data_IF_783679276974
#
_entry.id   IF_783679276974
#
_cell.length_a   1.000
_cell.length_b   1.000
_cell.length_c   1.000
_cell.angle_alpha   90.00
_cell.angle_beta   90.00
_cell.angle_gamma   90.00
#
_symmetry.space_group_name_H-M   'P 1'
#
loop_
_entity.id
_entity.type
_entity.pdbx_description
1 polymer ?
#
# COMPACT_ATOMS: atom_id res chain seq x y z
N UNK A 1 -6.71 -24.34 48.97
CA UNK A 1 -8.07 -23.53 49.69
C UNK A 1 -9.08 -23.10 48.67
N UNK A 2 -9.83 -23.90 48.63
CA UNK A 2 -11.12 -23.22 48.04
C UNK A 2 -11.80 -22.00 48.38
N UNK A 3 -12.38 -20.75 48.22
CA UNK A 3 -12.98 -19.98 48.72
C UNK A 3 -13.54 -19.36 47.28
N UNK A 4 -15.07 -19.70 47.76
CA UNK A 4 -16.24 -18.81 46.89
C UNK A 4 -16.17 -17.70 47.66
N UNK A 5 -17.06 -16.55 46.57
CA UNK A 5 -17.50 -15.42 46.81
C UNK A 5 -17.41 -14.33 46.01
N UNK A 6 -18.15 -13.52 45.15
CA UNK A 6 -17.87 -12.36 44.55
C UNK A 6 -17.44 -11.37 45.22
N UNK A 7 -16.11 -10.71 45.13
CA UNK A 7 -15.67 -9.75 44.07
C UNK A 7 -14.26 -9.45 43.34
N UNK A 8 -14.82 -8.67 42.28
CA UNK A 8 -13.80 -9.17 41.00
C UNK A 8 -13.12 -7.50 41.81
N UNK A 9 -12.15 -7.22 42.44
CA UNK A 9 -11.41 -6.27 42.25
C UNK A 9 -9.80 -6.81 41.56
N UNK A 10 -9.06 -5.79 40.76
CA UNK A 10 -7.92 -5.92 40.17
C UNK A 10 -6.72 -6.65 40.79
N UNK A 11 -6.70 -7.98 40.87
CA UNK A 11 -5.43 -8.46 41.71
C UNK A 11 -4.20 -8.35 40.86
N UNK A 12 -3.41 -7.86 40.81
CA UNK A 12 -2.03 -7.55 40.52
C UNK A 12 -1.40 -8.98 41.19
N UNK A 13 -1.29 -10.01 40.07
CA UNK A 13 -0.51 -11.09 40.57
C UNK A 13 1.46 -10.36 40.68
N UNK A 14 1.99 -10.68 41.76
CA UNK A 14 3.35 -10.55 41.63
C UNK A 14 3.75 -11.79 41.39
N UNK A 15 4.56 -12.57 40.06
CA UNK A 15 5.20 -13.74 39.99
C UNK A 15 6.66 -13.19 40.55
N UNK A 16 7.83 -13.49 41.20
CA UNK A 16 8.66 -13.95 41.51
C UNK A 16 9.50 -14.85 40.29
N UNK A 17 10.14 -14.11 39.37
CA UNK A 17 10.67 -15.31 38.92
C UNK A 17 12.50 -14.98 39.11
N UNK A 18 13.16 -16.36 39.50
CA UNK A 18 14.42 -15.81 40.25
C UNK A 18 15.25 -15.91 38.43
N UNK A 19 15.81 -15.08 38.38
CA UNK A 19 17.05 -15.05 37.33
C UNK A 19 18.23 -14.94 38.15
N UNK A 20 19.53 -16.18 38.22
CA UNK A 20 20.77 -15.90 38.39
C UNK A 20 21.33 -14.28 37.76
N UNK A 21 21.32 -13.56 38.89
CA UNK A 21 21.96 -12.33 39.10
C UNK A 21 21.08 -11.43 39.80
N UNK A 22 20.10 -11.26 40.55
CA UNK A 22 19.11 -10.39 41.50
C UNK A 22 17.85 -10.34 41.48
N UNK A 23 17.22 -9.82 42.51
CA UNK A 23 15.19 -9.94 42.39
C UNK A 23 15.32 -8.75 41.39
N UNK A 24 14.64 -9.03 40.15
CA UNK A 24 13.62 -7.40 39.21
C UNK A 24 12.88 -7.81 39.86
N UNK A 25 11.95 -7.08 40.83
CA UNK A 25 10.87 -6.93 40.51
C UNK A 25 9.68 -6.17 39.39
N UNK A 26 9.73 -7.02 38.35
CA UNK A 26 8.95 -7.10 37.53
C UNK A 26 7.47 -6.80 37.25
N UNK A 27 7.15 -5.27 37.56
CA UNK A 27 5.20 -5.16 37.43
C UNK A 27 5.07 -5.86 36.01
N UNK A 28 4.46 -7.02 35.69
CA UNK A 28 3.99 -6.85 34.54
C UNK A 28 2.50 -5.56 34.39
N UNK A 29 3.19 -4.94 33.44
CA UNK A 29 2.18 -4.04 32.84
C UNK A 29 1.27 -4.61 32.21
N UNK A 30 -0.20 -4.19 32.76
CA UNK A 30 -1.21 -4.72 32.10
C UNK A 30 -1.47 -4.65 30.37
N UNK A 31 -2.17 -5.10 29.99
CA UNK A 31 -2.44 -4.86 28.74
C UNK A 31 -2.64 -3.22 27.82
N UNK A 32 -3.13 -2.41 28.62
CA UNK A 32 -3.79 -1.31 27.97
C UNK A 32 -2.22 -0.06 28.81
N UNK A 33 -1.61 -0.43 29.13
CA UNK A 33 -0.01 -0.01 29.73
C UNK A 33 0.69 -0.40 28.59
N UNK A 34 0.85 -1.91 28.58
CA UNK A 34 1.98 -2.14 27.01
C UNK A 34 1.18 -1.22 26.02
N UNK A 35 0.10 -1.52 25.34
CA UNK A 35 -0.77 -0.95 24.23
C UNK A 35 -0.03 0.38 23.97
N UNK A 36 -0.58 1.53 25.41
CA UNK A 36 0.32 2.60 25.16
C UNK A 36 1.60 2.92 25.23
N UNK A 37 2.13 2.22 25.69
CA UNK A 37 3.84 2.68 25.32
C UNK A 37 4.67 1.97 24.38
N UNK A 38 3.75 0.95 23.78
CA UNK A 38 3.71 0.53 22.05
C UNK A 38 3.57 1.21 21.34
N UNK A 39 2.43 2.29 21.21
CA UNK A 39 2.18 3.08 20.61
C UNK A 39 3.09 4.36 20.51
N UNK A 40 3.93 4.53 21.94
CA UNK A 40 4.62 5.66 21.74
C UNK A 40 5.53 5.61 21.45
N UNK A 41 6.31 4.23 21.91
CA UNK A 41 7.44 3.83 21.15
C UNK A 41 7.74 3.86 19.59
N UNK A 42 6.63 2.94 19.49
CA UNK A 42 6.41 3.32 17.70
C UNK A 42 6.42 4.67 16.91
N UNK A 43 5.62 5.47 17.44
CA UNK A 43 5.61 7.23 17.39
C UNK A 43 7.21 7.58 17.18
N UNK A 44 7.74 7.10 18.33
CA UNK A 44 9.04 8.09 18.63
C UNK A 44 10.40 7.39 18.04
N UNK A 45 9.70 6.82 16.71
CA UNK A 45 10.66 5.74 15.83
C UNK A 45 11.38 4.50 16.58
N UNK A 46 11.23 4.17 17.89
CA UNK A 46 12.16 3.05 18.67
C UNK A 46 11.58 1.72 18.06
N UNK A 47 11.85 1.51 16.72
CA UNK A 47 11.35 0.28 16.27
C UNK A 47 11.42 -1.14 16.74
N UNK A 48 12.72 -1.34 17.70
CA UNK A 48 12.82 -2.43 18.24
C UNK A 48 12.25 -2.80 19.51
N UNK A 49 11.69 -1.44 20.33
CA UNK A 49 11.15 -1.51 21.82
C UNK A 49 9.62 -1.19 21.42
N UNK A 50 9.11 -0.68 20.32
CA UNK A 50 7.90 -0.83 20.10
C UNK A 50 7.17 -2.49 19.86
N UNK A 51 8.72 -3.12 19.07
CA UNK A 51 8.54 -4.23 18.35
C UNK A 51 7.83 -5.19 19.60
N UNK A 52 8.96 -5.05 20.55
CA UNK A 52 8.77 -5.75 22.03
C UNK A 52 7.74 -5.61 22.90
N UNK A 53 7.35 -4.28 22.55
CA UNK A 53 6.18 -3.65 23.72
C UNK A 53 4.86 -4.37 23.40
N UNK A 54 4.48 -4.59 21.63
CA UNK A 54 3.63 -4.88 20.86
C UNK A 54 3.39 -6.39 21.15
N UNK A 55 4.85 -7.23 21.21
CA UNK A 55 4.40 -8.92 21.74
C UNK A 55 3.85 -8.99 22.90
N UNK A 56 4.48 -8.20 23.64
CA UNK A 56 4.23 -8.35 24.84
C UNK A 56 2.47 -7.96 25.36
N UNK A 57 1.75 -7.33 24.84
CA UNK A 57 0.62 -6.29 24.72
C UNK A 57 -0.07 -8.09 23.98
N UNK A 58 0.19 -8.63 22.84
CA UNK A 58 -0.38 -9.85 22.29
C UNK A 58 -0.04 -11.23 23.36
N UNK A 59 0.96 -10.88 23.85
CA UNK A 59 0.85 -12.24 25.38
C UNK A 59 0.36 -11.77 26.46
N UNK A 60 -0.11 -10.21 26.44
CA UNK A 60 -1.00 -9.87 27.39
C UNK A 60 -2.68 -10.37 27.23
N UNK A 61 -2.74 -10.03 26.02
CA UNK A 61 -4.38 -9.83 25.40
C UNK A 61 -4.12 -10.74 24.07
N UNK A 62 -4.21 -12.18 23.75
CA UNK A 62 -4.00 -12.71 22.79
C UNK A 62 -5.49 -12.66 21.91
N UNK A 63 -6.34 -12.96 22.39
CA UNK A 63 -7.88 -12.25 21.66
C UNK A 63 -8.98 -11.62 21.58
N UNK A 64 -9.71 -11.16 20.94
CA UNK A 64 -10.61 -10.14 20.52
C UNK A 64 -9.94 -8.72 19.92
N UNK A 65 -10.91 -7.80 19.74
CA UNK A 65 -10.54 -7.09 18.46
C UNK A 65 -9.59 -6.42 18.65
N UNK A 66 -8.88 -5.73 19.71
CA UNK A 66 -7.30 -4.97 19.95
C UNK A 66 -6.46 -6.04 19.43
N UNK A 67 -6.50 -7.25 20.06
CA UNK A 67 -5.43 -8.53 19.69
C UNK A 67 -5.37 -8.58 18.02
N UNK A 68 -6.32 -8.16 17.34
CA UNK A 68 -6.46 -8.28 15.93
C UNK A 68 -6.21 -7.50 15.47
N UNK A 69 -6.60 -6.02 16.01
CA UNK A 69 -6.04 -4.84 15.13
C UNK A 69 -4.83 -4.58 15.00
N UNK A 70 -3.70 -5.07 15.93
CA UNK A 70 -2.56 -4.85 16.46
C UNK A 70 -1.61 -6.03 15.70
N UNK A 71 -2.65 -6.70 15.57
CA UNK A 71 -1.68 -7.71 14.53
C UNK A 71 -2.10 -8.12 12.93
N UNK A 72 -2.65 -6.90 12.51
CA UNK A 72 -3.12 -6.69 11.05
C UNK A 72 -2.65 -5.04 10.85
N UNK A 73 -1.84 -4.81 11.88
CA UNK A 73 -1.63 -2.82 11.74
C UNK A 73 -2.65 -2.33 11.87
N UNK A 74 -3.86 -2.48 12.20
CA UNK A 74 -5.00 -1.32 12.08
C UNK A 74 -5.16 -0.93 13.26
N UNK A 75 -4.09 -0.42 13.95
CA UNK A 75 -3.98 0.67 15.31
C UNK A 75 -3.80 1.91 15.25
N UNK A 76 -4.74 2.84 15.17
CA UNK A 76 -4.45 4.29 15.17
C UNK A 76 -3.54 4.88 15.77
N UNK A 77 -2.29 5.19 15.53
CA UNK A 77 -1.45 5.95 16.43
C UNK A 77 -1.52 7.06 16.47
N UNK A 78 -2.10 7.82 15.14
CA UNK A 78 -2.59 9.40 15.53
C UNK A 78 -2.75 10.24 14.07
N UNK A 79 -3.12 11.04 14.02
CA UNK A 79 -3.53 12.19 12.63
C UNK A 79 -2.77 13.61 12.57
N UNK A 80 -2.60 13.93 11.12
CA UNK A 80 -2.01 15.08 10.91
C UNK A 80 -2.98 15.60 10.09
N UNK A 81 -3.40 16.72 10.29
CA UNK A 81 -3.99 17.73 9.18
C UNK A 81 -3.09 18.34 8.19
N UNK A 82 -3.09 18.56 7.17
CA UNK A 82 -2.91 19.27 6.33
C UNK A 82 -3.83 20.47 5.81
N UNK A 83 -3.73 21.49 5.99
CA UNK A 83 -4.40 22.70 6.33
C UNK A 83 -5.61 22.87 5.20
N UNK A 84 -6.44 23.75 5.36
CA UNK A 84 -7.34 24.23 3.99
C UNK A 84 -7.36 23.73 2.71
N UNK A 85 -6.00 24.74 2.23
CA UNK A 85 -6.01 24.25 1.04
C UNK A 85 -4.86 23.33 0.29
N UNK A 86 -4.80 22.30 1.44
CA UNK A 86 -4.31 21.07 0.70
C UNK A 86 -5.77 19.93 0.41
N UNK A 87 -6.62 20.06 -0.51
CA UNK A 87 -7.63 19.41 -1.31
C UNK A 87 -7.27 18.65 -2.38
N UNK A 88 -8.25 17.68 -2.50
CA UNK A 88 -8.42 16.65 -3.69
C UNK A 88 -7.10 15.90 -4.29
N UNK A 89 -7.65 14.61 -4.19
CA UNK A 89 -7.11 12.88 -4.55
C UNK A 89 -5.43 13.30 -4.28
N UNK A 90 -5.36 13.14 -2.61
CA UNK A 90 -4.49 12.76 -2.13
C UNK A 90 -3.30 11.82 -2.41
N UNK A 91 -2.05 11.56 -3.03
CA UNK A 91 -1.09 10.36 -3.71
C UNK A 91 -0.05 10.41 -3.34
N UNK A 92 0.62 9.78 -2.30
CA UNK A 92 1.88 9.94 -1.99
C UNK A 92 3.07 9.67 -3.47
N UNK A 93 4.24 10.24 -2.93
CA UNK A 93 5.49 10.03 -3.81
C UNK A 93 5.85 8.46 -3.66
N UNK A 94 6.47 7.72 -4.49
CA UNK A 94 7.00 6.29 -4.26
C UNK A 94 8.01 6.10 -3.11
N UNK A 95 8.74 7.48 -2.23
CA UNK A 95 9.77 7.30 -1.62
C UNK A 95 8.83 8.02 0.10
N UNK A 96 7.51 7.92 -0.51
CA UNK A 96 6.51 8.82 0.86
C UNK A 96 6.79 10.01 1.65
N UNK A 97 7.70 10.53 0.75
CA UNK A 97 8.39 11.94 1.34
C UNK A 97 7.37 13.49 1.18
N UNK A 98 6.68 12.67 0.22
CA UNK A 98 5.86 14.34 -0.35
C UNK A 98 4.29 13.54 -0.95
N UNK A 99 3.28 14.32 -0.70
CA UNK A 99 2.10 14.34 -1.28
C UNK A 99 1.74 15.06 -2.41
N UNK A 100 1.24 14.57 -3.05
CA UNK A 100 0.50 15.31 -4.44
C UNK A 100 -1.24 15.40 -4.01
N UNK A 101 -1.52 16.99 -4.51
CA UNK A 101 -3.04 17.00 -3.92
C UNK A 101 -3.47 17.93 -4.98
N UNK A 102 -4.86 17.87 -5.70
CA UNK A 102 -5.64 18.96 -6.59
C UNK A 102 -7.07 18.43 -7.21
N UNK A 103 -7.28 19.47 -7.73
CA UNK A 103 -8.50 19.56 -8.66
C UNK A 103 -8.80 20.72 -9.57
N UNK A 104 -7.60 20.74 -10.85
CA UNK A 104 -7.91 21.37 -11.97
C UNK A 104 -6.60 22.12 -11.36
N UNK A 105 -5.76 22.18 -10.34
CA UNK A 105 -4.48 23.12 -10.21
C UNK A 105 -3.67 21.65 -9.48
N UNK A 106 -2.55 21.45 -9.44
CA UNK A 106 -1.87 20.44 -8.87
C UNK A 106 -0.88 20.88 -7.64
N UNK A 107 -0.75 20.48 -6.02
CA UNK A 107 0.76 21.18 -5.64
C UNK A 107 0.68 19.56 -4.96
N UNK A 108 2.50 19.55 -4.57
CA UNK A 108 2.83 18.46 -3.51
C UNK A 108 3.18 19.55 -2.35
N UNK A 109 3.35 18.86 -1.22
CA UNK A 109 3.41 18.91 0.11
C UNK A 109 4.72 17.84 0.64
N UNK A 110 5.49 18.86 0.94
CA UNK A 110 6.69 17.67 2.12
C UNK A 110 5.77 17.57 3.53
N UNK A 111 5.61 16.41 3.32
CA UNK A 111 4.87 15.87 4.67
C UNK A 111 5.72 15.73 6.16
N UNK A 112 7.04 16.23 6.23
CA UNK A 112 8.00 16.44 7.31
C UNK A 112 7.49 17.97 7.97
N UNK A 113 7.95 19.12 6.18
CA UNK A 113 8.08 19.99 6.57
C UNK A 113 7.39 21.02 6.83
N UNK A 114 6.02 20.30 5.97
CA UNK A 114 4.86 21.19 5.12
C UNK A 114 5.16 22.24 4.41
N UNK A 115 6.02 22.07 3.67
CA UNK A 115 5.42 23.28 2.73
C UNK A 115 5.67 22.81 1.20
N UNK A 116 4.85 23.63 0.76
CA UNK A 116 4.08 23.39 -0.20
C UNK A 116 4.44 23.91 -1.56
N UNK A 117 4.60 23.63 -2.94
CA UNK A 117 4.54 23.98 -4.37
C UNK A 117 3.59 23.58 -5.13
N UNK A 118 3.07 24.70 -5.51
CA UNK A 118 2.21 24.35 -6.69
C UNK A 118 2.96 23.90 -7.88
N UNK A 119 2.52 23.46 -8.62
CA UNK A 119 2.84 22.74 -10.38
C UNK A 119 1.92 23.35 -10.87
N UNK A 120 2.07 24.09 -12.14
CA UNK A 120 1.88 24.36 -12.76
C UNK A 120 1.74 23.26 -13.97
N UNK A 121 0.05 23.47 -14.59
CA UNK A 121 -0.26 22.18 -15.45
C UNK A 121 -0.34 23.00 -17.14
N UNK A 122 0.58 22.07 -17.67
CA UNK A 122 1.20 22.69 -18.77
C UNK A 122 0.24 22.88 -19.65
N UNK A 123 -0.98 21.96 -20.24
CA UNK A 123 -2.21 21.86 -21.08
C UNK A 123 -3.36 22.33 -20.19
N UNK A 124 -3.76 23.12 -19.08
CA UNK A 124 -4.90 23.11 -18.47
C UNK A 124 -5.19 22.22 -17.52
N UNK A 125 -6.88 22.19 -16.82
CA UNK A 125 -7.04 21.73 -15.32
C UNK A 125 -6.88 20.08 -15.79
N UNK A 126 -6.17 19.59 -14.77
CA UNK A 126 -5.49 18.16 -14.39
C UNK A 126 -6.22 17.57 -13.16
N UNK A 127 -6.64 16.06 -13.57
CA UNK A 127 -7.51 15.75 -12.19
C UNK A 127 -6.98 14.26 -12.29
N UNK A 128 -7.65 13.35 -11.38
CA UNK A 128 -7.20 11.78 -11.01
C UNK A 128 -5.30 11.20 -11.09
N UNK A 129 -4.54 12.12 -10.40
CA UNK A 129 -3.21 11.84 -10.95
C UNK A 129 -2.61 10.75 -10.33
N UNK A 130 -1.54 10.04 -10.44
CA UNK A 130 -0.76 8.82 -9.77
C UNK A 130 1.11 9.54 -10.12
N UNK A 131 1.30 8.78 -9.44
CA UNK A 131 3.26 8.90 -9.56
C UNK A 131 3.57 7.30 -10.03
N UNK A 132 4.04 7.19 -11.44
CA UNK A 132 5.08 6.14 -11.18
C UNK A 132 6.04 5.85 -10.60
N UNK A 133 6.71 4.44 -10.19
CA UNK A 133 7.10 4.12 -8.69
C UNK A 133 8.61 4.58 -8.85
N UNK A 134 9.39 5.35 -9.72
CA UNK A 134 10.55 6.15 -10.07
C UNK A 134 10.29 7.22 -10.13
N UNK A 135 8.83 8.21 -9.33
CA UNK A 135 8.74 9.49 -8.84
C UNK A 135 9.26 10.57 -9.96
N UNK A 136 9.19 10.23 -11.15
CA UNK A 136 9.53 11.15 -12.58
C UNK A 136 8.61 11.13 -13.16
N UNK A 137 8.10 9.87 -13.77
CA UNK A 137 6.69 10.48 -14.38
C UNK A 137 5.25 10.96 -13.03
N UNK A 138 4.02 11.34 -14.03
CA UNK A 138 2.55 11.79 -13.70
C UNK A 138 1.76 11.18 -14.50
N UNK A 139 0.94 10.85 -13.97
CA UNK A 139 -0.35 9.95 -15.27
C UNK A 139 -1.67 11.00 -14.74
N UNK A 140 -2.25 11.96 -15.39
CA UNK A 140 -3.07 12.70 -15.15
C UNK A 140 -4.30 12.67 -16.28
N UNK A 141 -5.81 12.88 -15.53
CA UNK A 141 -6.81 12.81 -16.41
C UNK A 141 -6.94 14.28 -16.78
N UNK A 142 -6.80 14.67 -18.12
CA UNK A 142 -7.15 15.92 -18.37
C UNK A 142 -8.50 15.88 -19.38
N UNK A 143 -9.19 17.09 -19.64
CA UNK A 143 -10.45 17.33 -20.35
C UNK A 143 -9.90 17.74 -21.96
N UNK A 144 -9.94 16.84 -23.03
CA UNK A 144 -9.63 17.54 -24.46
C UNK A 144 -11.08 18.60 -24.80
N UNK A 145 -11.00 18.85 -26.03
CA UNK A 145 -11.83 20.03 -26.76
C UNK A 145 -13.27 19.44 -27.05
N UNK A 146 -13.17 17.75 -27.54
CA UNK A 146 -14.51 17.36 -27.73
C UNK A 146 -15.09 17.05 -25.87
N UNK A 147 -14.71 17.72 -25.23
CA UNK A 147 -15.14 17.60 -24.11
C UNK A 147 -14.94 16.02 -23.25
N UNK A 148 -14.48 15.21 -23.85
CA UNK A 148 -14.17 13.73 -23.28
C UNK A 148 -12.86 13.73 -22.76
N UNK A 149 -12.95 12.31 -21.68
CA UNK A 149 -11.81 12.86 -20.86
C UNK A 149 -10.60 11.75 -20.90
N UNK A 150 -9.10 12.28 -20.78
CA UNK A 150 -8.24 11.53 -21.78
C UNK A 150 -7.31 11.42 -20.80
N UNK A 151 -6.31 10.72 -20.94
CA UNK A 151 -5.47 10.08 -19.69
C UNK A 151 -3.80 10.77 -20.59
N UNK A 152 -3.15 11.53 -19.61
CA UNK A 152 -1.83 11.92 -20.47
C UNK A 152 -0.92 11.95 -19.85
N UNK A 153 0.73 11.78 -19.74
CA UNK A 153 1.58 11.13 -19.01
C UNK A 153 2.20 12.86 -19.21
N UNK A 154 3.03 12.85 -17.99
CA UNK A 154 4.02 13.89 -17.49
C UNK A 154 5.33 13.59 -17.10
N UNK A 155 6.63 14.47 -17.61
CA UNK A 155 7.50 13.93 -16.40
C UNK A 155 7.68 15.00 -15.67
N UNK A 156 7.84 14.87 -14.55
CA UNK A 156 8.49 15.84 -13.39
C UNK A 156 9.84 16.63 -13.62
N UNK A 157 10.62 17.40 -13.47
CA UNK A 157 11.84 18.11 -13.16
C UNK A 157 11.76 18.20 -12.07
N UNK A 158 12.94 18.09 -11.34
CA UNK A 158 13.33 18.75 -10.21
C UNK A 158 13.20 20.47 -9.89
N UNK A 159 12.93 21.15 -10.86
CA UNK A 159 12.43 22.51 -10.38
C UNK A 159 10.73 22.50 -10.96
N UNK A 160 10.04 21.59 -10.61
CA UNK A 160 8.49 21.47 -10.13
C UNK A 160 7.76 21.84 -11.66
N UNK A 161 8.11 21.97 -12.34
CA UNK A 161 7.41 22.04 -14.00
C UNK A 161 7.15 20.61 -14.52
N UNK A 162 5.75 20.37 -14.68
CA UNK A 162 5.50 19.25 -15.30
C UNK A 162 5.97 19.48 -17.11
N UNK A 163 6.62 18.13 -17.75
CA UNK A 163 6.58 18.32 -19.27
C UNK A 163 5.65 17.40 -20.01
N UNK A 164 4.89 17.49 -21.08
CA UNK A 164 4.21 16.35 -21.70
C UNK A 164 5.38 14.88 -21.99
N UNK A 165 5.12 13.91 -22.21
CA UNK A 165 5.66 12.94 -22.37
C UNK A 165 5.17 12.74 -23.73
N UNK A 166 6.59 12.32 -25.08
CA UNK A 166 6.30 12.42 -25.92
C UNK A 166 5.71 13.25 -26.75
N UNK A 167 4.79 13.40 -27.66
CA UNK A 167 4.12 14.43 -28.47
C UNK A 167 3.27 15.21 -27.75
N UNK A 168 3.51 14.92 -26.66
CA UNK A 168 1.96 15.58 -25.81
C UNK A 168 0.56 15.30 -26.06
N UNK A 169 0.38 14.15 -26.84
CA UNK A 169 -0.86 13.46 -27.05
C UNK A 169 -1.26 13.07 -25.79
N UNK A 170 -2.45 12.47 -25.72
CA UNK A 170 -3.01 11.61 -24.55
C UNK A 170 -2.96 9.56 -24.99
N UNK A 171 -2.29 8.74 -24.07
CA UNK A 171 -2.08 7.72 -24.07
C UNK A 171 -3.77 7.33 -24.69
N UNK A 172 -4.70 7.44 -24.33
CA UNK A 172 -5.95 7.33 -24.44
C UNK A 172 -7.00 7.91 -23.98
N UNK A 173 -7.74 7.91 -24.02
CA UNK A 173 -9.17 7.93 -23.78
C UNK A 173 -9.71 7.57 -22.12
N UNK A 174 -9.96 8.09 -21.04
CA UNK A 174 -10.04 7.36 -19.96
C UNK A 174 -10.38 8.46 -18.87
N UNK A 175 -11.04 7.63 -17.82
CA UNK A 175 -11.02 9.05 -16.60
C UNK A 175 -10.52 8.77 -15.18
N UNK A 176 -8.95 7.87 -15.73
CA UNK A 176 -8.29 7.82 -14.75
C UNK A 176 -7.24 6.67 -15.09
N UNK A 177 -6.03 6.70 -14.66
CA UNK A 177 -4.93 5.75 -14.72
C UNK A 177 -4.24 5.69 -13.18
N UNK A 178 -3.44 4.15 -12.80
CA UNK A 178 -2.91 3.92 -12.26
C UNK A 178 -1.51 3.02 -12.61
N UNK A 179 -0.45 3.66 -12.01
CA UNK A 179 0.75 3.08 -12.54
C UNK A 179 1.08 1.91 -11.87
N UNK A 180 1.19 0.51 -12.15
CA UNK A 180 1.29 -0.85 -11.36
C UNK A 180 2.54 -0.55 -10.86
N UNK A 181 3.37 -1.35 -9.97
CA UNK A 181 4.86 -1.08 -8.93
C UNK A 181 5.71 -1.85 -9.96
N UNK A 182 5.89 -2.19 -11.18
CA UNK A 182 6.83 -2.06 -12.29
C UNK A 182 7.28 -1.09 -12.53
N UNK A 183 6.26 0.04 -12.92
CA UNK A 183 6.02 1.16 -13.88
C UNK A 183 6.66 0.91 -15.34
N UNK A 184 5.95 -0.21 -15.79
CA UNK A 184 5.86 -0.61 -16.82
C UNK A 184 4.02 -0.74 -17.56
N UNK A 185 3.11 -0.38 -16.65
CA UNK A 185 1.56 -0.55 -16.96
C UNK A 185 0.86 0.19 -16.13
N UNK A 186 0.08 0.68 -17.03
CA UNK A 186 -0.97 1.40 -16.32
C UNK A 186 -2.08 0.47 -15.92
N UNK A 187 -3.28 0.82 -15.01
CA UNK A 187 -4.43 0.30 -15.08
C UNK A 187 -5.22 1.55 -15.20
N UNK A 188 -5.88 1.35 -16.48
CA UNK A 188 -6.58 2.74 -17.00
C UNK A 188 -8.50 2.91 -16.60
N UNK A 189 -9.03 3.20 -16.57
CA UNK A 189 -10.55 2.59 -16.08
C UNK A 189 -11.22 3.76 -17.50
N UNK A 190 -12.73 3.24 -17.97
CA UNK A 190 -13.18 3.82 -19.06
C UNK A 190 -12.51 3.94 -19.73
N UNK A 191 -11.47 3.06 -20.66
CA UNK A 191 -10.12 3.15 -21.59
C UNK A 191 -10.79 3.17 -22.72
N UNK A 192 -10.60 4.43 -23.72
CA UNK A 192 -11.32 4.00 -25.32
C UNK A 192 -10.06 5.03 -25.98
N UNK A 193 -9.38 3.98 -26.98
CA UNK A 193 -8.87 4.73 -27.99
C UNK A 193 -9.37 4.37 -29.75
N UNK A 194 -9.45 5.14 -30.64
CA UNK A 194 -9.35 4.89 -31.65
C UNK A 194 -8.67 4.16 -32.40
N UNK A 195 -9.44 3.18 -33.23
CA UNK A 195 -8.57 2.25 -34.02
C UNK A 195 -9.51 2.30 -35.22
N UNK A 196 -8.37 2.75 -36.52
CA UNK A 196 -9.33 3.19 -38.11
C UNK A 196 -10.23 4.01 -37.65
N UNK A 197 -10.02 4.88 -37.37
CA UNK A 197 -10.60 5.80 -37.32
C UNK A 197 -12.23 5.90 -36.37
N UNK A 198 -12.21 4.60 -35.96
CA UNK A 198 -13.60 3.95 -34.68
C UNK A 198 -13.17 4.69 -33.25
N UNK A 199 -13.40 4.72 -32.61
CA UNK A 199 -13.46 4.59 -31.00
C UNK A 199 -14.00 3.34 -30.70
N UNK A 200 -12.78 2.53 -29.97
CA UNK A 200 -13.49 1.84 -29.41
C UNK A 200 -13.02 1.14 -27.91
N UNK A 201 -13.95 0.94 -27.30
CA UNK A 201 -14.12 0.71 -25.79
C UNK A 201 -13.65 -0.35 -25.28
N UNK A 202 -12.48 -0.06 -24.48
CA UNK A 202 -11.97 -1.43 -23.20
C UNK A 202 -12.41 -1.45 -22.47
N UNK A 203 -13.03 -0.17 -21.71
CA UNK A 203 -13.66 -0.60 -20.23
C UNK A 203 -12.84 -0.24 -19.34
N UNK A 204 -12.08 -1.23 -18.20
CA UNK A 204 -11.03 -1.50 -17.56
C UNK A 204 -10.03 -1.80 -18.35
N UNK A 205 -8.29 -1.58 -18.76
CA UNK A 205 -7.85 -1.72 -19.55
C UNK A 205 -6.58 -1.75 -18.80
N UNK A 206 -5.96 -2.55 -19.19
CA UNK A 206 -3.81 -2.16 -18.65
C UNK A 206 -3.64 -1.56 -20.06
N UNK A 207 -2.58 -0.89 -20.12
CA UNK A 207 -1.86 -0.50 -20.80
C UNK A 207 -0.82 -0.32 -20.82
N UNK A 208 0.55 -0.98 -21.90
CA UNK A 208 1.65 -1.46 -21.47
C UNK A 208 2.41 0.00 -22.25
N UNK A 209 3.20 0.33 -21.34
CA UNK A 209 4.16 1.58 -21.71
C UNK A 209 4.80 1.39 -23.15
N UNK A 210 5.87 0.32 -22.46
CA UNK A 210 6.53 -0.04 -23.91
C UNK A 210 6.14 -0.43 -25.27
N UNK A 211 5.16 -0.82 -25.24
CA UNK A 211 4.67 -1.21 -26.77
C UNK A 211 3.50 -0.71 -26.67
N UNK A 212 3.17 0.67 -26.45
CA UNK A 212 1.85 1.56 -26.43
C UNK A 212 0.29 0.70 -26.21
N UNK A 213 0.35 -0.80 -25.46
CA UNK A 213 -0.54 -1.58 -26.37
C UNK A 213 -1.46 -1.69 -25.33
N UNK A 214 -2.82 -0.89 -25.18
CA UNK A 214 -4.27 -1.22 -24.83
C UNK A 214 -5.19 -2.34 -24.78
N UNK A 215 -4.99 -3.23 -23.74
CA UNK A 215 -5.82 -4.47 -23.65
C UNK A 215 -6.89 -4.55 -22.67
N UNK A 216 -8.01 -4.91 -22.94
CA UNK A 216 -9.09 -4.80 -21.77
C UNK A 216 -9.14 -6.09 -20.79
N UNK A 217 -8.88 -5.71 -19.46
CA UNK A 217 -9.53 -6.28 -18.51
C UNK A 217 -10.79 -7.00 -18.33
N UNK A 218 -10.50 -8.30 -18.88
CA UNK A 218 -12.18 -9.20 -18.87
C UNK A 218 -12.85 -9.06 -17.42
N UNK A 219 -14.23 -8.86 -17.22
CA UNK A 219 -14.90 -8.53 -15.92
C UNK A 219 -16.62 -8.87 -16.18
N UNK A 220 -16.99 -10.09 -15.73
CA UNK A 220 -18.32 -9.99 -15.70
C UNK A 220 -19.23 -10.41 -14.38
N UNK A 221 -20.21 -9.73 -14.02
CA UNK A 221 -20.91 -9.94 -13.00
C UNK A 221 -22.31 -9.71 -13.44
N UNK A 222 -23.21 -11.03 -12.42
CA UNK A 222 -24.29 -11.26 -13.20
C UNK A 222 -25.81 -10.02 -13.46
N UNK A 223 -25.32 -9.03 -11.82
CA UNK A 223 -25.96 -8.26 -11.59
C UNK A 223 -25.30 -6.84 -11.55
N UNK A 224 -24.22 -6.61 -11.88
CA UNK A 224 -23.32 -5.45 -11.51
C UNK A 224 -22.45 -5.03 -12.89
N UNK A 225 -22.44 -3.70 -13.05
CA UNK A 225 -21.67 -3.17 -13.75
C UNK A 225 -20.31 -2.42 -13.09
N UNK A 226 -19.65 -3.18 -13.36
CA UNK A 226 -18.14 -2.84 -13.07
C UNK A 226 -17.17 -1.50 -13.62
N UNK A 227 -17.27 -0.36 -12.67
CA UNK A 227 -16.79 1.00 -13.39
C UNK A 227 -16.17 1.76 -12.46
N UNK A 228 -15.00 2.31 -12.76
CA UNK A 228 -14.57 3.67 -11.80
C UNK A 228 -13.26 3.40 -10.96
N UNK A 229 -12.15 4.01 -11.08
CA UNK A 229 -11.27 3.87 -9.21
C UNK A 229 -10.33 2.66 -9.10
N UNK A 230 -10.51 1.90 -10.46
CA UNK A 230 -9.54 0.73 -9.63
C UNK A 230 -8.21 1.22 -9.66
N UNK A 231 -8.12 -0.14 -8.47
CA UNK A 231 -6.17 0.13 -8.17
C UNK A 231 -5.44 -1.04 -7.95
N UNK A 232 -4.72 -1.14 -8.66
CA UNK A 232 -3.30 -2.32 -8.26
C UNK A 232 -3.75 -2.59 -6.34
N UNK A 233 -3.84 -4.04 -6.48
CA UNK A 233 -4.00 -4.70 -5.43
C UNK A 233 -2.42 -6.05 -5.19
N UNK A 234 -1.39 -5.64 -6.23
CA UNK A 234 0.02 -7.05 -6.29
C UNK A 234 -0.22 -6.87 -8.36
N UNK A 235 0.65 -7.63 -8.66
CA UNK A 235 0.86 -7.51 -9.92
C UNK A 235 -0.23 -8.30 -10.71
N UNK A 236 -1.03 -8.99 -10.24
CA UNK A 236 -2.10 -9.62 -11.09
C UNK A 236 -3.20 -9.54 -10.60
N UNK A 237 -3.56 -8.99 -9.50
CA UNK A 237 -4.57 -8.16 -9.15
C UNK A 237 -4.92 -7.14 -8.97
N UNK A 238 -6.68 -6.31 -9.11
CA UNK A 238 -7.10 -5.19 -8.82
C UNK A 238 -8.07 -4.89 -8.21
N UNK A 239 -8.50 -3.82 -7.35
CA UNK A 239 -9.19 -3.46 -6.43
C UNK A 239 -10.31 -2.88 -7.30
N UNK A 240 -11.30 -2.36 -7.34
CA UNK A 240 -12.27 -1.71 -8.18
C UNK A 240 -13.29 -1.65 -7.23
N UNK A 241 -14.09 -0.77 -7.46
CA UNK A 241 -15.68 -1.09 -7.01
C UNK A 241 -16.98 -1.38 -8.57
N UNK A 242 -18.00 -1.92 -7.86
CA UNK A 242 -19.00 -2.21 -9.33
C UNK A 242 -20.54 -2.00 -8.64
N UNK A 243 -21.31 -1.02 -9.35
CA UNK A 243 -22.76 -0.86 -9.19
C UNK A 243 -23.58 -1.34 -9.67
N UNK A 244 -24.62 -1.67 -9.25
CA UNK A 244 -25.78 -2.54 -9.80
C UNK A 244 -26.44 -1.90 -10.90
N UNK A 245 -26.98 -2.27 -11.66
CA UNK A 245 -27.96 -1.94 -12.87
C UNK A 245 -29.19 -1.14 -12.45
N UNK A 246 -29.47 -0.99 -11.20
CA UNK A 246 -31.17 -0.78 -10.66
C UNK A 246 -30.51 0.33 -10.09
N UNK A 247 -29.65 0.83 -9.31
CA UNK A 247 -29.37 1.43 -8.71
C UNK A 247 -27.69 2.04 -8.54
N UNK A 248 -27.49 3.12 -9.18
CA UNK A 248 -26.41 4.09 -8.18
C UNK A 248 -25.78 3.60 -7.06
N UNK A 249 -26.77 3.56 -6.25
CA UNK A 249 -26.59 3.96 -4.90
C UNK A 249 -26.33 2.20 -4.01
N UNK A 250 -26.05 1.30 -5.07
CA UNK A 250 -25.74 0.31 -4.43
C UNK A 250 -24.26 -0.05 -5.23
N UNK A 251 -23.23 0.33 -4.10
CA UNK A 251 -21.77 0.40 -4.81
C UNK A 251 -21.10 -1.01 -3.73
N UNK A 252 -20.57 -1.86 -4.05
CA UNK A 252 -19.63 -2.95 -3.42
C UNK A 252 -18.39 -2.62 -4.00
N UNK A 253 -17.13 -3.15 -3.56
CA UNK A 253 -15.74 -3.39 -3.52
C UNK A 253 -15.66 -4.41 -3.89
N UNK A 254 -14.70 -4.86 -5.00
CA UNK A 254 -14.24 -6.35 -5.11
C UNK A 254 -12.70 -6.26 -5.43
N UNK A 255 -12.61 -7.25 -5.40
CA UNK A 255 -11.02 -7.85 -6.06
C UNK A 255 -10.84 -8.69 -6.77
N UNK A 256 -10.22 -8.52 -8.33
CA UNK A 256 -10.30 -9.75 -9.10
C UNK A 256 -8.84 -9.50 -9.49
N UNK A 257 -8.69 -10.70 -10.70
CA UNK A 257 -7.39 -11.20 -11.24
C UNK A 257 -7.51 -9.96 -12.56
N UNK A 258 -6.31 -9.42 -13.26
CA UNK A 258 -5.89 -8.78 -14.44
C UNK A 258 -6.22 -9.53 -15.63
N UNK A 259 -5.83 -11.14 -15.71
CA UNK A 259 -5.10 -11.67 -16.88
C UNK A 259 -6.61 -12.49 -17.11
N UNK A 260 -7.78 -12.76 -16.35
CA UNK A 260 -9.25 -13.32 -16.44
C UNK A 260 -9.98 -12.95 -16.38
N UNK A 261 -9.66 -12.01 -15.55
CA UNK A 261 -11.03 -11.31 -14.19
C UNK A 261 -11.74 -12.39 -13.18
N UNK A 262 -10.97 -13.23 -13.36
CA UNK A 262 -11.22 -14.47 -12.37
C UNK A 262 -11.09 -14.28 -10.65
N UNK A 263 -11.53 -14.95 -9.55
CA UNK A 263 -10.75 -14.62 -8.33
C UNK A 263 -11.87 -13.75 -7.80
N UNK A 264 -13.11 -13.41 -7.79
CA UNK A 264 -13.78 -12.15 -7.51
C UNK A 264 -14.13 -12.35 -5.76
N UNK A 265 -13.72 -11.51 -5.36
CA UNK A 265 -14.03 -11.70 -3.56
C UNK A 265 -14.78 -10.28 -3.59
N UNK A 266 -16.01 -10.34 -2.96
CA UNK A 266 -16.94 -8.95 -2.54
C UNK A 266 -16.22 -8.42 -0.77
N UNK A 267 -15.95 -7.56 -0.71
CA UNK A 267 -15.12 -7.16 0.28
C UNK A 267 -16.30 -6.23 1.13
N UNK A 268 -16.99 -5.63 0.67
CA UNK A 268 -17.82 -4.86 1.60
C UNK A 268 -19.64 -4.93 1.28
N UNK A 269 -20.52 -5.37 2.26
CA UNK A 269 -21.51 -5.58 2.55
C UNK A 269 -22.31 -4.26 1.86
N UNK A 270 -23.26 -4.94 1.08
CA UNK A 270 -24.37 -3.73 0.84
C UNK A 270 -25.35 -3.74 2.19
N UNK A 271 -25.90 -1.79 1.41
CA UNK A 271 -26.32 -1.24 2.37
C UNK A 271 -25.97 0.59 2.21
N UNK A 272 -25.20 0.74 2.24
CA UNK A 272 -24.30 2.01 1.47
C UNK A 272 -23.41 1.67 0.14
N UNK A 273 -23.03 2.99 -0.33
CA UNK A 273 -22.40 2.98 -1.33
C UNK A 273 -20.39 3.17 -1.06
N UNK A 274 -19.92 1.99 -1.11
CA UNK A 274 -18.63 1.90 -0.97
C UNK A 274 -17.93 2.29 -2.94
N UNK A 275 -16.79 3.62 -2.29
CA UNK A 275 -16.23 3.60 -3.35
C UNK A 275 -14.64 4.03 -3.60
N UNK A 276 -13.58 4.36 -4.26
CA UNK A 276 -12.20 4.93 -4.24
C UNK A 276 -11.68 3.75 -3.35
N UNK A 277 -11.52 2.12 -3.68
CA UNK A 277 -10.79 1.48 -3.12
C UNK A 277 -9.50 1.81 -3.44
N UNK A 278 -8.60 1.44 -2.34
CA UNK A 278 -7.25 1.63 -2.53
C UNK A 278 -6.60 0.71 -1.50
N UNK A 279 -5.39 -0.39 -2.01
CA UNK A 279 -5.17 -1.66 -1.29
C UNK A 279 -3.83 -0.97 -0.51
N UNK A 280 -3.28 -0.99 0.55
CA UNK A 280 -1.77 -0.90 0.96
C UNK A 280 -0.79 -1.89 0.32
N UNK A 281 0.21 -1.31 0.36
CA UNK A 281 1.46 -2.07 -1.04
C UNK A 281 1.46 -3.51 0.04
N UNK A 282 1.51 -3.89 0.96
CA UNK A 282 1.47 -5.32 1.67
C UNK A 282 -0.13 -5.95 0.89
N UNK A 283 -0.71 -5.62 0.20
CA UNK A 283 -2.11 -6.39 -0.28
C UNK A 283 -2.99 -6.24 0.39
N UNK A 284 -2.97 -6.57 2.17
CA UNK A 284 -3.08 -6.92 3.63
C UNK A 284 -4.62 -6.32 4.03
N UNK A 285 -4.55 -4.83 3.69
CA UNK A 285 -5.06 -4.31 3.97
C UNK A 285 -6.16 -3.01 2.66
N UNK A 286 -7.32 -2.93 2.97
CA UNK A 286 -8.03 -2.06 2.16
C UNK A 286 -8.45 -0.54 3.13
N UNK A 287 -8.74 0.50 2.25
CA UNK A 287 -8.88 1.34 2.79
C UNK A 287 -10.28 1.72 1.33
N UNK A 288 -11.40 2.25 2.03
CA UNK A 288 -12.49 3.02 0.87
C UNK A 288 -13.68 4.04 1.84
N UNK A 289 -13.75 4.40 0.85
CA UNK A 289 -14.96 5.34 1.10
C UNK A 289 -16.24 5.06 1.35
N UNK A 290 -17.10 5.46 1.77
CA UNK A 290 -18.60 4.82 2.06
C UNK A 290 -19.18 6.21 2.40
N UNK A 291 -20.49 5.97 1.26
CA UNK A 291 -21.62 7.11 1.60
C UNK A 291 -22.57 6.43 1.76
N UNK A 292 -23.72 7.03 2.99
CA UNK A 292 -25.11 6.59 3.04
C UNK A 292 -25.80 7.60 3.25
N UNK A 293 -26.81 7.50 2.66
CA UNK A 293 -27.95 8.68 2.59
C UNK A 293 -28.60 8.98 3.50
N UNK A 294 -28.18 10.73 3.82
CA UNK A 294 -28.30 11.67 5.30
C UNK A 294 -27.22 11.20 6.17
N UNK A 295 -26.21 10.69 5.49
CA UNK A 295 -25.02 10.01 6.68
C UNK A 295 -23.40 11.74 5.83
N UNK A 296 -22.72 11.33 6.80
CA UNK A 296 -21.40 11.94 6.14
C UNK A 296 -20.86 10.90 5.41
N UNK A 297 -20.01 10.88 4.62
CA UNK A 297 -19.23 9.85 4.24
C UNK A 297 -18.06 9.78 4.97
N UNK A 298 -17.71 8.68 5.22
CA UNK A 298 -16.81 7.74 5.83
C UNK A 298 -15.52 6.77 4.92
N UNK A 299 -14.66 7.26 6.06
CA UNK A 299 -13.31 6.58 5.72
C UNK A 299 -13.84 5.15 6.29
N UNK A 300 -13.39 3.81 5.50
CA UNK A 300 -13.44 2.37 6.15
C UNK A 300 -11.90 1.82 5.86
N UNK A 301 -11.50 1.19 6.63
CA UNK A 301 -10.54 0.04 6.45
C UNK A 301 -10.60 -1.16 6.89
N UNK A 302 -10.64 -2.07 6.44
CA UNK A 302 -10.88 -3.45 6.49
C UNK A 302 -9.65 -4.43 5.67
N UNK A 303 -9.72 -5.62 6.21
CA UNK A 303 -8.70 -6.59 5.46
C UNK A 303 -8.86 -7.26 3.91
N UNK A 304 -8.42 -7.39 3.45
CA UNK A 304 -8.32 -8.17 2.23
C UNK A 304 -9.10 -9.44 1.94
N UNK A 305 -8.66 -10.04 2.93
CA UNK A 305 -9.02 -11.51 3.12
C UNK A 305 -10.35 -11.15 3.84
N UNK A 306 -10.92 -9.92 4.42
CA UNK A 306 -12.19 -10.30 4.87
C UNK A 306 -12.78 -11.01 6.09
N UNK A 307 -11.85 -11.57 6.96
CA UNK A 307 -11.46 -12.09 8.19
C UNK A 307 -11.97 -10.78 9.28
N UNK A 308 -11.78 -9.46 8.90
CA UNK A 308 -11.76 -8.77 10.04
C UNK A 308 -13.26 -7.52 9.61
N UNK A 309 -14.07 -7.26 10.40
CA UNK A 309 -15.12 -6.48 10.39
C UNK A 309 -14.57 -5.18 9.87
N UNK A 310 -15.18 -4.32 8.49
CA UNK A 310 -14.08 -2.83 8.38
C UNK A 310 -14.52 -1.88 9.55
N UNK A 311 -13.80 -1.35 10.01
CA UNK A 311 -13.66 0.09 10.77
C UNK A 311 -13.59 1.40 10.34
N UNK A 312 -14.55 1.91 10.76
CA UNK A 312 -14.18 3.48 10.55
C UNK A 312 -13.27 4.42 11.37
N UNK A 313 -12.35 4.80 10.12
CA UNK A 313 -11.30 5.64 11.05
C UNK A 313 -11.46 7.55 10.81
N UNK A 314 -12.87 7.61 9.70
CA UNK A 314 -12.93 8.99 9.83
C UNK A 314 -13.94 9.80 8.83
N UNK A 315 -14.06 10.77 9.12
CA UNK A 315 -14.74 10.94 7.92
C UNK A 315 -14.00 11.77 6.80
N UNK A 316 -14.48 11.65 5.79
CA UNK A 316 -13.71 11.67 4.33
C UNK A 316 -13.68 10.67 3.05
N UNK A 317 -13.15 11.27 2.28
CA UNK A 317 -12.66 10.18 1.04
C UNK A 317 -11.24 10.26 0.52
N UNK A 318 -11.53 9.54 -0.69
CA UNK A 318 -10.48 9.48 -1.76
C UNK A 318 -8.98 9.05 -1.03
N UNK A 319 -9.09 7.80 -0.39
CA UNK A 319 -7.61 7.48 1.15
C UNK A 319 -6.67 6.89 -0.73
N UNK A 320 -5.31 7.08 0.14
CA UNK A 320 -4.34 6.88 -0.93
C UNK A 320 -3.45 6.29 0.13
N UNK A 321 -2.58 4.97 0.35
CA UNK A 321 -1.89 4.40 1.44
C UNK A 321 -0.40 5.15 0.98
N UNK A 322 0.59 5.44 2.00
CA UNK A 322 1.80 5.53 2.24
C UNK A 322 2.45 4.22 1.41
N UNK A 323 3.51 4.69 0.44
CA UNK A 323 4.48 3.27 -0.15
C UNK A 323 4.56 2.20 1.28
N UNK A 324 4.61 2.51 1.97
CA UNK A 324 4.95 1.72 3.10
C UNK A 324 3.63 0.94 3.67
N UNK A 325 2.70 1.76 3.67
CA UNK A 325 1.58 1.29 4.01
C UNK A 325 1.78 1.81 5.52
N UNK A 326 2.20 2.42 5.83
CA UNK A 326 2.14 3.05 7.64
C UNK A 326 1.00 3.78 7.83
N UNK A 327 0.93 5.00 6.63
CA UNK A 327 0.20 6.34 6.94
C UNK A 327 -1.17 5.60 5.28
N UNK A 328 -2.13 6.22 5.76
CA UNK A 328 -2.98 6.95 4.68
C UNK A 328 -3.60 8.11 4.77
N UNK A 329 -3.49 9.03 3.85
CA UNK A 329 -4.02 10.30 3.25
C UNK A 329 -5.42 10.25 2.89
N UNK A 330 -6.04 10.72 3.05
CA UNK A 330 -7.65 11.36 2.68
C UNK A 330 -7.86 12.58 2.58
N UNK A 331 -9.31 12.65 1.67
CA UNK A 331 -9.57 14.10 1.98
C UNK A 331 -10.78 14.44 2.98
N UNK A 332 -10.55 15.77 3.58
CA UNK A 332 -11.39 16.02 4.70
C UNK A 332 -12.34 17.13 3.96
N UNK A 333 -13.34 17.71 5.06
CA UNK A 333 -13.91 19.23 5.06
C UNK A 333 -12.76 20.06 5.03
N UNK A 334 -11.70 20.23 5.54
CA UNK A 334 -10.92 20.98 6.62
C UNK A 334 -9.02 20.75 5.44
N UNK A 335 -9.31 19.56 4.45
CA UNK A 335 -8.37 19.65 3.74
C UNK A 335 -7.88 18.19 3.74
N UNK A 336 -6.26 17.67 3.64
CA UNK A 336 -6.07 16.52 3.71
C UNK A 336 -5.53 16.00 5.10
N UNK A 337 -5.92 15.06 5.35
CA UNK A 337 -5.98 14.46 6.40
C UNK A 337 -4.66 13.19 6.49
N UNK A 338 -4.00 12.58 7.16
CA UNK A 338 -2.81 11.22 7.06
C UNK A 338 -3.36 11.02 8.68
N UNK A 339 -3.69 9.93 8.46
CA UNK A 339 -3.96 8.93 9.60
C UNK A 339 -2.04 7.62 9.90
N UNK A 340 -1.96 7.99 10.85
CA UNK A 340 -1.12 6.72 10.97
C UNK A 340 -1.09 5.79 11.61
N UNK A 341 -1.00 4.45 11.39
CA UNK A 341 -0.77 3.16 11.93
C UNK A 341 0.13 2.28 12.27
N UNK A 342 -0.37 1.51 13.14
CA UNK A 342 0.58 1.03 13.87
C UNK A 342 0.29 -0.56 14.40
N UNK A 343 1.25 -0.98 15.12
CA UNK A 343 0.90 -2.76 15.34
C UNK A 343 1.64 -3.59 14.71
N UNK A 344 1.82 -4.68 14.83
CA UNK A 344 2.94 -5.58 14.67
C UNK A 344 1.66 -6.72 13.38
N UNK A 345 2.49 -6.57 12.16
CA UNK A 345 1.92 -7.76 11.50
C UNK A 345 2.40 -9.27 11.93
N UNK A 346 1.68 -9.89 12.40
CA UNK A 346 2.07 -11.08 12.98
C UNK A 346 1.92 -12.20 11.92
N UNK A 347 1.77 -12.00 10.57
CA UNK A 347 2.33 -13.21 8.91
C UNK A 347 3.55 -12.72 9.07
N UNK A 348 4.73 -12.66 9.37
CA UNK A 348 5.94 -11.97 8.86
C UNK A 348 7.01 -13.11 8.78
N UNK A 349 7.20 -13.20 7.02
CA UNK A 349 9.01 -12.81 7.36
C UNK A 349 9.55 -12.33 6.81
N UNK A 350 10.47 -12.54 8.36
CA UNK A 350 11.70 -10.99 8.28
C UNK A 350 12.67 -11.36 7.25
N UNK A 351 13.79 -10.29 7.07
CA UNK A 351 14.41 -10.46 6.12
C UNK A 351 15.77 -9.77 6.09
N UNK A 352 16.96 -10.28 5.82
CA UNK A 352 18.13 -9.75 5.70
C UNK A 352 18.89 -9.89 4.89
N UNK A 353 19.18 -8.64 4.15
CA UNK A 353 20.31 -9.05 2.75
C UNK A 353 21.75 -8.55 3.25
N UNK A 354 22.91 -9.16 2.72
CA UNK A 354 24.36 -8.87 2.69
C UNK A 354 25.24 -9.19 1.45
N UNK A 355 25.89 -7.92 0.97
CA UNK A 355 26.43 -8.35 -0.45
C UNK A 355 27.78 -9.34 0.54
N UNK A 356 28.16 -10.36 -0.63
CA UNK A 356 28.85 -11.31 -0.12
C UNK A 356 30.10 -11.19 -1.79
N UNK A 357 30.55 -10.96 -1.86
CA UNK A 357 31.48 -10.83 -3.24
C UNK A 357 30.33 -10.37 -4.24
N UNK A 358 30.67 -11.29 -4.93
CA UNK A 358 29.46 -11.49 -6.00
C UNK A 358 28.43 -11.85 -6.59
N UNK A 359 27.78 -11.92 -5.44
CA UNK A 359 26.39 -12.53 -4.25
C UNK A 359 25.90 -11.47 -3.54
N UNK A 360 24.57 -12.16 -3.49
CA UNK A 360 23.71 -11.27 -2.14
C UNK A 360 23.11 -12.60 -1.51
N UNK A 361 23.78 -12.28 -0.11
CA UNK A 361 22.92 -13.31 0.77
C UNK A 361 21.72 -12.92 1.26
N UNK A 362 20.66 -13.70 0.89
CA UNK A 362 19.26 -12.97 1.78
C UNK A 362 18.87 -14.25 2.72
N UNK A 363 18.28 -13.62 3.93
CA UNK A 363 17.70 -14.37 5.25
C UNK A 363 16.51 -14.33 5.11
N UNK A 364 15.56 -15.00 5.22
CA UNK A 364 14.35 -15.08 5.49
C UNK A 364 14.14 -15.81 7.08
N UNK A 365 13.22 -15.07 7.74
CA UNK A 365 13.14 -15.50 9.25
C UNK A 365 11.70 -15.61 9.55
N UNK A 366 11.25 -16.94 9.67
CA UNK A 366 9.76 -17.29 9.97
C UNK A 366 9.49 -16.88 11.50
N UNK A 367 9.29 -16.33 12.27
CA UNK A 367 8.91 -15.50 13.55
C UNK A 367 7.54 -16.82 13.80
N UNK A 368 6.75 -17.28 12.83
CA UNK A 368 5.07 -18.02 12.60
C UNK A 368 5.32 -19.18 13.34
N UNK A 369 4.41 -19.99 13.75
CA UNK A 369 4.45 -21.21 14.46
C UNK A 369 3.90 -22.50 13.22
N UNK A 370 3.82 -21.50 11.75
CA UNK A 370 3.81 -22.81 10.66
C UNK A 370 4.51 -22.39 9.65
N UNK A 371 5.05 -23.08 8.71
CA UNK A 371 6.22 -23.35 7.88
C UNK A 371 4.97 -22.03 6.31
N UNK A 372 5.93 -20.85 6.36
CA UNK A 372 5.57 -20.30 5.38
C UNK A 372 6.12 -20.10 4.30
N UNK A 373 5.26 -20.67 2.87
CA UNK A 373 5.83 -20.03 1.59
C UNK A 373 6.26 -18.63 1.78
N UNK A 374 7.65 -18.13 1.26
CA UNK A 374 7.70 -16.57 0.24
C UNK A 374 8.22 -17.11 -1.10
N UNK A 375 8.01 -15.63 -1.74
CA UNK A 375 8.28 -15.60 -3.41
C UNK A 375 9.29 -14.61 -3.05
N UNK A 376 10.43 -14.55 -3.97
CA UNK A 376 11.54 -13.16 -3.55
C UNK A 376 11.46 -13.10 -5.21
N UNK A 377 11.84 -11.23 -5.30
CA UNK A 377 11.26 -10.55 -6.15
C UNK A 377 12.67 -9.35 -6.24
N UNK A 378 13.38 -8.69 -7.21
CA UNK A 378 14.20 -7.86 -7.34
C UNK A 378 13.44 -7.03 -8.46
N UNK A 379 13.90 -6.04 -8.51
CA UNK A 379 12.87 -4.94 -9.56
C UNK A 379 14.18 -3.61 -9.64
N UNK A 380 14.50 -3.33 -11.02
CA UNK A 380 15.52 -2.17 -11.21
C UNK A 380 14.77 -0.41 -11.43
N UNK A 381 15.61 -0.08 -11.00
CA UNK A 381 14.52 1.68 -10.68
C UNK A 381 15.65 2.33 -11.57
N UNK A 382 17.14 2.29 -11.68
CA UNK A 382 17.88 3.24 -12.44
C UNK A 382 19.64 3.29 -12.64
N UNK A 383 19.80 4.02 -13.44
CA UNK A 383 21.93 3.87 -13.85
C UNK A 383 22.68 3.83 -13.05
N UNK A 384 22.20 4.46 -11.51
CA UNK A 384 23.34 4.21 -10.68
C UNK A 384 23.21 3.73 -9.45
N UNK A 385 21.97 2.60 -9.55
CA UNK A 385 22.32 1.52 -8.97
C UNK A 385 21.53 0.31 -9.96
N UNK A 386 22.16 -0.62 -9.56
CA UNK A 386 22.71 -2.56 -10.48
C UNK A 386 21.15 -3.04 -10.43
N UNK A 387 20.28 -3.45 -11.50
CA UNK A 387 20.01 -4.14 -12.30
C UNK A 387 20.28 -5.27 -11.39
N UNK A 388 18.98 -6.08 -11.75
CA UNK A 388 18.26 -7.66 -11.95
C UNK A 388 17.50 -7.85 -12.72
N UNK A 389 17.63 -8.74 -13.80
CA UNK A 389 16.51 -8.50 -15.06
C UNK A 389 15.62 -9.83 -14.23
N UNK A 390 14.69 -9.62 -14.92
CA UNK A 390 13.63 -10.89 -14.81
C UNK A 390 13.57 -12.02 -14.10
N UNK A 391 12.62 -12.35 -13.08
CA UNK A 391 11.88 -13.66 -13.41
C UNK A 391 10.86 -13.64 -13.37
N UNK A 392 10.47 -14.46 -14.27
CA UNK A 392 8.77 -14.77 -14.20
C UNK A 392 7.90 -15.37 -12.59
N UNK A 393 7.28 -15.57 -12.83
CA UNK A 393 6.06 -15.96 -11.31
C UNK A 393 6.44 -17.78 -11.81
N UNK A 394 7.38 -18.06 -12.26
CA UNK A 394 7.71 -19.46 -12.44
C UNK A 394 8.48 -20.10 -12.17
N UNK A 395 9.18 -19.43 -10.95
CA UNK A 395 10.37 -20.14 -9.84
C UNK A 395 9.33 -20.89 -8.19
N UNK A 396 9.24 -21.90 -7.81
CA UNK A 396 8.77 -22.72 -6.98
C UNK A 396 8.95 -21.75 -5.69
N UNK A 397 8.04 -21.57 -5.20
CA UNK A 397 7.88 -20.87 -3.54
C UNK A 397 8.91 -21.35 -2.50
N UNK A 398 10.00 -20.48 -1.94
CA UNK A 398 10.78 -21.05 -0.97
C UNK A 398 9.55 -21.32 0.31
N UNK A 399 10.07 -22.64 0.53
CA UNK A 399 9.44 -23.14 2.25
C UNK A 399 10.38 -22.24 3.06
N UNK A 400 10.02 -21.44 4.12
CA UNK A 400 10.79 -21.06 5.39
C UNK A 400 10.12 -21.62 6.24
N UNK A 401 10.85 -22.77 6.86
CA UNK A 401 10.07 -23.32 8.05
C UNK A 401 9.82 -22.72 9.60
N UNK A 402 9.21 -23.68 10.10
CA UNK A 402 8.39 -22.32 11.02
C UNK A 402 9.23 -21.72 12.59
N UNK A 403 9.37 -20.82 13.04
CA UNK A 403 10.30 -20.36 14.24
C UNK A 403 11.72 -20.56 13.63
N UNK A 404 12.01 -20.49 12.32
CA UNK A 404 13.56 -20.57 11.61
C UNK A 404 13.92 -19.54 10.48
N UNK A 405 15.37 -19.41 10.20
CA UNK A 405 15.87 -18.62 9.40
C UNK A 405 16.09 -19.49 8.16
N UNK A 406 15.92 -19.05 7.10
CA UNK A 406 16.54 -19.41 5.28
C UNK A 406 17.04 -18.71 5.10
N UNK A 407 18.59 -18.97 4.93
CA UNK A 407 19.63 -18.07 3.77
C UNK A 407 19.68 -18.95 2.41
N UNK A 408 20.14 -18.25 1.44
CA UNK A 408 20.07 -18.38 0.45
C UNK A 408 20.96 -17.31 -0.35
N UNK A 409 21.75 -17.89 -1.38
CA UNK A 409 22.84 -16.83 -1.97
C UNK A 409 22.69 -16.78 -3.28
N UNK A 410 22.17 -15.74 -4.17
CA UNK A 410 21.83 -15.21 -5.44
C UNK A 410 22.95 -14.75 -5.61
N UNK A 411 23.51 -15.06 -6.92
CA UNK A 411 24.56 -14.67 -7.62
C UNK A 411 24.03 -13.25 -8.54
N UNK A 412 25.12 -12.27 -8.77
CA UNK A 412 24.79 -10.82 -9.17
C UNK A 412 26.05 -11.77 -10.77
N UNK A 413 24.84 -11.35 -11.98
CA UNK A 413 25.66 -11.48 -13.09
C UNK A 413 26.95 -10.68 -13.09
N UNK A 414 27.92 -11.12 -14.07
CA UNK A 414 29.38 -10.42 -14.00
C UNK A 414 29.20 -8.79 -15.41
N UNK A 415 28.53 -9.39 -15.50
CA UNK A 415 27.98 -7.68 -16.25
C UNK A 415 27.63 -6.60 -15.32
N UNK A 416 26.45 -6.88 -14.30
CA UNK A 416 26.42 -6.07 -13.77
C UNK A 416 27.52 -5.29 -11.50
N UNK A 417 28.55 -6.22 -11.56
CA UNK A 417 28.98 -5.92 -10.42
C UNK A 417 29.95 -5.08 -10.59
N UNK A 418 30.24 -4.65 -11.49
CA UNK A 418 31.08 -2.98 -11.78
C UNK A 418 30.29 -1.57 -11.44
N UNK A 419 28.89 -1.80 -11.31
CA UNK A 419 28.55 -0.67 -10.89
C UNK A 419 27.43 -0.61 -10.16
N UNK A 420 27.19 -1.65 -9.40
CA UNK A 420 26.22 -2.01 -8.15
C UNK A 420 26.75 -1.23 -6.84
N UNK A 421 25.98 -0.02 -6.45
CA UNK A 421 26.02 0.32 -4.79
C UNK A 421 24.91 -0.07 -3.94
N UNK A 422 23.97 -0.42 -4.47
CA UNK A 422 22.47 -0.59 -3.90
C UNK A 422 21.59 -1.42 -4.66
N UNK A 423 21.36 -2.94 -4.03
CA UNK A 423 20.02 -3.90 -4.52
C UNK A 423 18.86 -3.71 -3.95
N UNK A 424 17.74 -3.94 -4.02
CA UNK A 424 16.74 -3.95 -3.13
C UNK A 424 16.03 -5.27 -3.53
N UNK A 425 15.03 -5.84 -3.06
CA UNK A 425 14.40 -7.07 -3.14
C UNK A 425 12.76 -6.59 -2.13
N UNK A 426 12.04 -8.05 -2.46
CA UNK A 426 10.77 -7.94 -2.02
C UNK A 426 10.79 -9.13 -1.84
N UNK A 427 10.40 -9.38 -0.21
CA UNK A 427 9.67 -11.03 0.14
C UNK A 427 8.32 -10.64 0.10
N UNK A 428 7.42 -11.99 -0.97
CA UNK A 428 6.11 -11.69 -0.84
C UNK A 428 5.96 -13.02 -0.31
N UNK A 429 4.96 -13.33 0.83
CA UNK A 429 4.15 -14.63 1.00
C UNK A 429 3.51 -15.54 0.39
N UNK A 430 3.16 -16.90 0.47
CA UNK A 430 2.20 -17.43 -0.86
C UNK A 430 0.87 -17.38 -0.67
N UNK A 431 0.25 -17.09 0.83
CA UNK A 431 -0.81 -16.68 1.16
C UNK A 431 -1.20 -15.56 1.95
N UNK A 432 -1.62 -14.30 1.33
CA UNK A 432 -1.70 -13.00 2.08
C UNK A 432 -0.49 -12.69 1.69
N UNK A 433 -0.20 -11.06 1.36
CA UNK A 433 0.98 -10.31 1.45
C UNK A 433 1.39 -9.69 2.72
N UNK A 434 2.84 -9.72 3.43
CA UNK A 434 3.80 -9.56 4.06
C UNK A 434 4.68 -9.06 3.38
N UNK A 435 5.19 -7.70 4.44
CA UNK A 435 6.59 -7.16 4.31
C UNK A 435 7.40 -6.61 2.91
N UNK A 436 7.85 -5.53 2.95
CA UNK A 436 8.21 -4.95 1.62
C UNK A 436 9.87 -4.67 2.87
N UNK A 437 10.73 -5.52 2.71
CA UNK A 437 12.54 -5.31 3.56
C UNK A 437 12.90 -4.95 2.11
N UNK A 438 12.95 -3.39 2.22
CA UNK A 438 14.13 -2.81 1.43
C UNK A 438 15.72 -3.22 2.12
N UNK A 439 16.30 -3.52 1.77
CA UNK A 439 17.54 -4.12 2.53
C UNK A 439 18.58 -2.84 1.25
N UNK A 440 18.91 -2.09 2.09
CA UNK A 440 19.80 -0.85 1.69
C UNK A 440 21.21 -1.44 1.57
N UNK A 441 21.84 -2.10 0.93
CA UNK A 441 23.32 -2.29 0.72
C UNK A 441 24.48 -0.73 1.13
N UNK A 442 24.80 -1.03 2.10
CA UNK A 442 26.00 0.48 1.61
C UNK A 442 27.13 0.16 1.85
N UNK A 443 28.27 0.63 0.61
CA UNK A 443 29.49 0.10 0.28
C UNK A 443 30.40 -0.10 1.63
N UNK A 444 30.64 -1.65 1.75
CA UNK A 444 31.94 -1.49 2.24
C UNK A 444 32.71 -0.43 1.96
N UNK A 445 33.66 0.04 3.69
CA UNK A 445 34.71 1.30 3.94
C UNK A 445 35.81 0.33 2.62
N UNK A 446 35.86 1.37 1.15
CA UNK A 446 36.84 1.06 0.38
C UNK A 446 36.58 0.59 -1.24
N UNK A 447 36.06 1.47 -1.71
CA UNK A 447 35.53 1.08 -3.18
C UNK A 447 35.19 2.51 -3.76
N UNK A 448 35.52 2.93 -4.91
CA UNK A 448 34.83 4.41 -5.44
C UNK A 448 33.64 3.60 -6.03
#
# INVERSE_FOLDING_TARGET
MRCSGRAMRSFHFAVMVWVAGGVALGVFAGPDELLKQAMDAELAGKATEARQLWLGFLAAEDKGERADRVRNRLVVLGTKELGKDCRGYPVWSPDGKLLMYGYGGLAIVDVATGEQVSMEAPTGPMYYHDWSPDGITIACRQKLDSGRPAVFLYERQPDEALFPTGDGEPICQGVGARFDWSGRQLLVSQAAKEVNGKLVQFGTARYELATQKLSPIPWRHAKRAGRNHASWSGEERYVFHAYGRAAMADRAIFVARVSDGGGVVQITVNGASNYTPVVASDGSRLACSRAKKGEPEVLLLALTDGSLKPIEIGRGNQPCWSPDGSRLAYNTPQGVKIVRLGGVCSRLLGGAGVRKGDAISLTLVNDGEAPQMAWLSCQVYDERSVRVADWSWEDDPLTVPAKESLTSDYPIPKELLANAAVARFRIQPAVGPAEIIMVSLEPTAGGQ
#
